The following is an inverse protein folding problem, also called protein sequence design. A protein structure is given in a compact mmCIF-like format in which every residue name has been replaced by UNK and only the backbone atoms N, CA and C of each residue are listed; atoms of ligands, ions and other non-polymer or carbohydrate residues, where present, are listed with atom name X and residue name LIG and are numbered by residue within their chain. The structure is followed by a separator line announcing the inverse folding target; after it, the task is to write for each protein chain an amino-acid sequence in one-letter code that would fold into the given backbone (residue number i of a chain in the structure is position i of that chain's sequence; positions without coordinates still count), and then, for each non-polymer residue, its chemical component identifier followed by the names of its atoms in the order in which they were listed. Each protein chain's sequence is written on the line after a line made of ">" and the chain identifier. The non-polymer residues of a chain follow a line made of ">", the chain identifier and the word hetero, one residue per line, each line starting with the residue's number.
data_IF_737674808634
#
_entry.id   IF_737674808634
#
_cell.length_a   1.000
_cell.length_b   1.000
_cell.length_c   1.000
_cell.angle_alpha   90.00
_cell.angle_beta   90.00
_cell.angle_gamma   90.00
#
_symmetry.space_group_name_H-M   'P 1'
#
loop_
_entity.id
_entity.type
_entity.pdbx_description
1 polymer ?
#
# COMPACT_ATOMS: atom_id res chain seq x y z
N UNK A 1 30.91 35.63 -0.03
CA UNK A 1 29.87 34.55 0.74
C UNK A 1 30.69 33.61 1.83
N UNK A 2 29.76 33.82 2.98
CA UNK A 2 30.54 33.40 3.97
C UNK A 2 30.10 31.65 4.65
N UNK A 3 31.03 31.18 4.98
CA UNK A 3 30.78 29.70 6.41
C UNK A 3 29.26 29.38 6.57
N UNK A 4 28.71 30.54 7.06
CA UNK A 4 27.37 30.63 7.77
C UNK A 4 26.32 30.31 6.90
N UNK A 5 26.21 31.33 6.07
CA UNK A 5 25.55 31.06 4.36
C UNK A 5 25.05 29.85 4.33
N UNK A 6 26.60 29.09 3.87
CA UNK A 6 26.36 27.59 3.53
C UNK A 6 26.02 27.02 4.50
N UNK A 7 26.39 26.98 5.90
CA UNK A 7 25.52 25.67 6.92
C UNK A 7 24.45 26.19 6.54
N UNK A 8 23.76 27.44 7.12
CA UNK A 8 22.30 27.66 7.44
C UNK A 8 21.55 27.28 5.80
N UNK A 9 22.13 27.09 4.82
CA UNK A 9 21.72 26.63 3.44
C UNK A 9 21.59 25.17 3.33
N UNK A 10 22.19 24.65 4.12
CA UNK A 10 22.48 22.87 3.98
C UNK A 10 21.74 22.14 5.31
N UNK A 11 21.62 22.79 6.01
CA UNK A 11 20.68 22.75 7.32
C UNK A 11 19.13 23.17 6.83
N UNK A 12 18.58 24.25 6.01
CA UNK A 12 17.30 24.37 5.53
C UNK A 12 17.11 23.39 4.37
N UNK A 13 17.99 23.11 3.35
CA UNK A 13 17.68 22.19 2.78
C UNK A 13 17.61 20.44 3.35
N UNK A 14 18.10 20.41 3.84
CA UNK A 14 17.84 19.44 5.15
C UNK A 14 16.53 19.21 5.27
N UNK A 15 16.06 20.19 5.61
CA UNK A 15 14.97 19.95 6.77
C UNK A 15 13.96 20.30 5.89
N UNK A 16 13.65 20.96 4.56
CA UNK A 16 12.63 20.65 3.44
C UNK A 16 12.93 19.50 2.89
N UNK A 17 13.83 18.45 2.85
CA UNK A 17 13.87 17.23 2.33
C UNK A 17 13.42 16.12 3.21
N UNK A 18 13.37 16.49 4.52
CA UNK A 18 13.03 15.77 5.95
C UNK A 18 11.25 15.88 6.05
N UNK A 19 11.16 16.75 5.71
CA UNK A 19 9.48 17.36 5.79
C UNK A 19 8.47 16.84 3.93
N UNK A 20 9.64 16.96 2.85
CA UNK A 20 8.96 16.16 1.74
C UNK A 20 8.67 14.76 2.00
N UNK A 21 9.78 14.33 2.59
CA UNK A 21 9.75 12.74 2.58
C UNK A 21 8.66 12.04 4.30
N UNK A 22 8.58 13.10 4.76
CA UNK A 22 7.49 12.54 5.82
C UNK A 22 6.17 13.23 4.83
N UNK A 23 5.79 14.14 4.12
CA UNK A 23 4.21 14.21 4.11
C UNK A 23 4.27 13.69 2.58
N UNK A 24 5.35 12.73 2.05
CA UNK A 24 5.06 11.73 0.78
C UNK A 24 4.79 10.45 2.01
N UNK A 25 5.46 10.29 2.61
CA UNK A 25 5.04 8.78 3.67
C UNK A 25 3.45 8.97 4.34
N UNK A 26 3.48 10.43 4.34
CA UNK A 26 1.89 10.67 5.32
C UNK A 26 0.82 10.36 4.03
N UNK A 27 1.66 10.66 2.87
CA UNK A 27 0.11 10.41 1.45
C UNK A 27 -0.01 9.06 1.38
N UNK A 28 1.58 8.27 1.46
CA UNK A 28 1.20 6.80 0.92
C UNK A 28 0.28 6.53 2.23
N UNK A 29 0.88 6.52 3.31
CA UNK A 29 -0.10 5.74 4.74
C UNK A 29 -1.32 6.12 4.98
N UNK A 30 -1.80 7.29 4.46
CA UNK A 30 -3.47 8.11 4.71
C UNK A 30 -4.23 7.33 3.51
N UNK A 31 -3.21 7.27 2.49
CA UNK A 31 -4.02 6.93 1.15
C UNK A 31 -5.46 8.08 0.66
N UNK A 32 -5.18 9.23 0.64
CA UNK A 32 -5.96 10.06 0.77
C UNK A 32 -7.45 9.67 -0.15
N UNK A 33 -8.60 10.18 0.22
CA UNK A 33 -9.39 10.00 -0.93
C UNK A 33 -9.73 10.70 -2.90
N UNK A 34 -8.82 11.80 -2.45
CA UNK A 34 -8.67 12.67 -3.85
C UNK A 34 -7.91 12.05 -4.37
N UNK A 35 -6.89 11.08 -4.02
CA UNK A 35 -6.07 10.62 -4.71
C UNK A 35 -6.26 9.17 -5.43
N UNK A 36 -6.92 8.75 -4.59
CA UNK A 36 -7.98 7.54 -5.18
C UNK A 36 -9.30 7.95 -6.23
N UNK A 37 -9.70 8.72 -5.95
CA UNK A 37 -10.91 9.40 -6.40
C UNK A 37 -10.00 9.88 -8.22
N UNK A 38 -8.88 10.31 -8.02
CA UNK A 38 -8.06 10.82 -9.25
C UNK A 38 -7.77 9.23 -10.01
N UNK A 39 -7.45 8.43 -9.57
CA UNK A 39 -7.46 7.34 -9.88
C UNK A 39 -8.33 6.13 -10.84
N UNK A 40 -9.41 6.09 -9.89
CA UNK A 40 -11.14 5.95 -10.03
C UNK A 40 -11.63 6.51 -11.21
N UNK A 41 -11.41 7.53 -11.44
CA UNK A 41 -11.44 8.52 -12.83
C UNK A 41 -10.85 7.77 -13.62
N UNK A 42 -9.83 7.75 -13.60
CA UNK A 42 -8.32 7.60 -14.86
C UNK A 42 -8.93 6.09 -15.45
N UNK A 43 -9.00 5.46 -15.09
CA UNK A 43 -9.45 3.33 -14.87
C UNK A 43 -10.79 2.90 -14.39
N UNK A 44 -11.87 3.69 -14.82
CA UNK A 44 -14.02 3.33 -14.27
C UNK A 44 -13.88 2.18 -14.06
N UNK A 45 -13.56 1.32 -14.98
CA UNK A 45 -12.99 -0.35 -15.03
C UNK A 45 -12.69 -0.76 -13.74
N UNK A 46 -11.82 -0.77 -13.09
CA UNK A 46 -10.80 -0.87 -12.12
C UNK A 46 -11.50 -0.67 -10.94
N UNK A 47 -12.13 -1.58 -9.78
CA UNK A 47 -12.55 -1.53 -8.84
C UNK A 47 -11.30 -1.04 -7.52
N UNK A 48 -11.50 0.04 -6.73
CA UNK A 48 -10.03 0.63 -6.24
C UNK A 48 -11.10 0.22 -4.15
N UNK A 49 -12.11 1.08 -4.30
CA UNK A 49 -12.62 0.58 -3.19
C UNK A 49 -14.31 0.48 -3.33
N UNK A 50 -14.80 0.12 -2.08
CA UNK A 50 -16.53 0.57 -1.86
C UNK A 50 -16.73 1.31 -0.93
N UNK A 51 -17.82 2.04 -0.86
CA UNK A 51 -18.41 2.31 0.26
C UNK A 51 -19.15 1.59 0.71
N UNK A 52 -19.20 1.10 2.03
CA UNK A 52 -20.01 0.42 2.96
C UNK A 52 -20.37 1.35 4.46
N UNK A 53 -21.71 0.58 4.77
CA UNK A 53 -21.97 0.90 5.90
C UNK A 53 -21.33 0.65 7.32
N UNK A 54 -20.61 -0.05 7.40
CA UNK A 54 -19.68 -0.90 8.14
C UNK A 54 -17.95 -0.66 7.86
N UNK A 55 -17.44 -0.83 8.86
CA UNK A 55 -16.00 -0.80 8.65
C UNK A 55 -15.27 -1.78 8.42
N UNK A 56 -15.04 -1.89 6.83
CA UNK A 56 -14.82 -3.22 6.66
C UNK A 56 -13.26 -2.49 5.35
N UNK A 57 -12.40 -4.07 5.88
CA UNK A 57 -11.42 -4.07 4.57
C UNK A 57 -11.42 -4.93 3.76
N UNK A 58 -10.92 -5.46 2.32
CA UNK A 58 -11.08 -6.19 1.74
C UNK A 58 -9.25 -6.32 1.48
N UNK A 59 -9.39 -7.67 2.29
CA UNK A 59 -7.55 -8.50 1.90
C UNK A 59 -7.48 -8.79 0.82
N UNK A 60 -6.63 -8.57 -0.08
CA UNK A 60 -6.49 -9.66 -1.23
C UNK A 60 -4.44 -9.62 -0.84
N UNK A 61 -4.09 -10.94 -1.36
CA UNK A 61 -3.08 -11.47 -1.23
C UNK A 61 -2.73 -12.45 -3.08
N UNK A 62 -1.64 -11.29 -3.58
CA UNK A 62 -1.15 -11.99 -4.89
C UNK A 62 0.13 -12.78 -4.78
N UNK A 63 0.08 -13.01 -6.24
CA UNK A 63 1.41 -13.93 -6.53
C UNK A 63 1.38 -15.21 -5.93
N UNK A 64 0.22 -15.98 -5.21
CA UNK A 64 -0.03 -17.66 -4.56
C UNK A 64 -0.47 -17.96 -5.42
N UNK A 65 -0.69 -19.36 -5.26
CA UNK A 65 -0.31 -20.15 -3.82
C UNK A 65 1.51 -20.48 -4.15
N UNK A 66 1.82 -20.39 -3.35
CA UNK A 66 3.38 -20.70 -2.96
C UNK A 66 3.26 -22.15 -1.60
N UNK A 67 4.11 -22.81 -1.73
CA UNK A 67 4.43 -24.14 -1.05
C UNK A 67 4.72 -23.53 0.11
N UNK A 68 5.29 -22.83 0.56
CA UNK A 68 5.70 -22.50 2.26
C UNK A 68 4.87 -21.14 2.79
N UNK A 69 4.48 -20.27 2.23
CA UNK A 69 3.74 -19.53 2.58
C UNK A 69 2.83 -19.16 2.59
N UNK A 70 1.99 -19.52 1.56
CA UNK A 70 0.25 -19.44 1.52
C UNK A 70 -0.06 -20.42 2.86
N UNK A 71 0.03 -21.31 2.87
CA UNK A 71 -0.40 -22.32 4.43
C UNK A 71 -0.20 -21.99 5.86
N UNK A 72 0.65 -20.79 5.65
CA UNK A 72 0.76 -20.48 6.73
C UNK A 72 0.12 -18.91 7.14
N UNK A 73 -0.34 -18.12 5.48
CA UNK A 73 -1.10 -17.26 5.91
C UNK A 73 -2.73 -18.04 5.87
N UNK A 74 -3.06 -19.05 5.32
CA UNK A 74 -4.57 -19.54 5.92
C UNK A 74 -4.53 -20.08 7.49
N UNK A 75 -3.28 -20.26 8.48
CA UNK A 75 -3.75 -20.56 9.64
C UNK A 75 -4.09 -19.03 10.17
N UNK A 76 -3.02 -17.90 9.77
CA UNK A 76 -3.88 -16.95 10.64
C UNK A 76 -4.46 -16.70 10.34
N UNK A 77 -5.04 -16.47 9.11
CA UNK A 77 -6.66 -16.29 8.58
C UNK A 77 -7.42 -17.15 9.76
N UNK A 78 -7.52 -17.87 9.54
CA UNK A 78 -7.94 -18.82 10.17
C UNK A 78 -7.85 -18.94 11.97
N UNK A 79 -6.90 -18.45 12.30
CA UNK A 79 -6.94 -17.86 13.89
C UNK A 79 -7.62 -16.91 14.17
N UNK A 80 -7.33 -15.81 13.30
CA UNK A 80 -8.25 -14.75 13.44
C UNK A 80 -9.75 -14.51 13.29
N UNK A 81 -10.17 -15.96 12.26
CA UNK A 81 -11.75 -15.83 11.53
C UNK A 81 -11.87 -14.61 10.82
N UNK A 82 -10.66 -14.38 9.48
CA UNK A 82 -10.58 -13.44 9.07
C UNK A 82 -10.45 -14.24 7.54
N UNK A 83 -10.95 -13.41 6.55
CA UNK A 83 -11.45 -13.42 5.13
C UNK A 83 -9.93 -13.41 4.24
N UNK A 84 -9.71 -13.53 3.43
CA UNK A 84 -9.19 -12.97 2.68
C UNK A 84 -9.32 -13.66 1.09
N UNK A 85 -8.75 -12.69 -0.52
CA UNK A 85 -9.43 -12.86 -1.55
C UNK A 85 -7.67 -12.99 -2.23
N UNK A 86 -7.40 -14.55 -2.84
CA UNK A 86 -6.26 -15.04 -3.42
C UNK A 86 -6.03 -14.99 -4.96
N UNK A 87 -5.41 -13.71 -5.13
CA UNK A 87 -5.26 -13.84 -6.54
C UNK A 87 -4.22 -14.48 -7.12
N UNK A 88 -4.54 -15.81 -7.74
CA UNK A 88 -3.56 -16.66 -7.42
C UNK A 88 -2.72 -16.85 -9.26
N UNK A 89 -1.45 -16.89 -9.22
CA UNK A 89 -0.59 -17.06 -10.42
C UNK A 89 -1.04 -18.78 -10.86
N UNK A 90 -1.39 -18.76 -12.13
CA UNK A 90 -1.91 -20.23 -12.61
C UNK A 90 -0.75 -21.42 -12.47
N UNK A 91 0.77 -20.98 -13.29
CA UNK A 91 1.70 -21.69 -13.10
C UNK A 91 2.46 -22.17 -11.42
N UNK A 92 2.23 -21.55 -10.52
CA UNK A 92 1.83 -22.06 -9.34
C UNK A 92 1.05 -23.77 -8.82
N UNK A 93 -0.62 -23.29 -9.79
CA UNK A 93 -0.70 -25.00 -9.50
C UNK A 93 -0.25 -26.10 -9.90
N UNK A 94 -0.12 -27.18 -9.30
CA UNK A 94 0.84 -28.32 -9.77
C UNK A 94 -0.34 -29.31 -10.90
N UNK A 95 0.01 -29.08 -12.08
CA UNK A 95 -0.85 -29.90 -13.07
C UNK A 95 -1.61 -28.97 -14.12
N UNK A 96 -1.32 -27.70 -13.89
CA UNK A 96 -1.96 -26.53 -14.67
C UNK A 96 -0.67 -25.78 -16.01
#
# INVERSE_FOLDING_TARGET
>A
MDKVFWIRAAVSSGAISATIFILFGAVLWLQPEWLLATLRRRSPEVLYSIETDEKLVALTIDDGPDMCGSPKILDILKEYDAHATFFIISGHIPGN
#
